data_IF_689675243343
#
_entry.id   IF_689675243343
#
_cell.length_a   1.000
_cell.length_b   1.000
_cell.length_c   1.000
_cell.angle_alpha   90.00
_cell.angle_beta   90.00
_cell.angle_gamma   90.00
#
_symmetry.space_group_name_H-M   'P 1'
#
loop_
_entity.id
_entity.type
_entity.pdbx_description
1 polymer ?
#
# COMPACT_ATOMS: atom_id res chain seq x y z
N UNK A 1 -8.61 -41.27 11.41
CA UNK A 1 -8.59 -40.23 10.64
C UNK A 1 -8.89 -38.61 10.82
N UNK A 2 -7.69 -37.98 11.18
CA UNK A 2 -8.06 -36.59 11.07
C UNK A 2 -6.56 -35.71 11.78
N UNK A 3 -5.65 -36.01 10.67
CA UNK A 3 -4.09 -35.66 10.71
C UNK A 3 -4.37 -34.60 9.71
N UNK A 4 -5.15 -34.35 8.06
CA UNK A 4 -4.67 -33.81 7.58
C UNK A 4 -5.92 -32.34 7.40
N UNK A 5 -6.33 -31.76 7.66
CA UNK A 5 -7.54 -30.67 8.09
C UNK A 5 -6.40 -29.44 8.91
N UNK A 6 -5.41 -30.29 10.21
CA UNK A 6 -4.91 -28.93 10.78
C UNK A 6 -3.65 -28.67 10.06
N UNK A 7 -2.79 -29.33 8.81
CA UNK A 7 -1.72 -29.36 8.47
C UNK A 7 -2.36 -28.53 7.18
N UNK A 8 -2.94 -28.30 6.45
CA UNK A 8 -3.56 -27.54 5.47
C UNK A 8 -4.17 -26.25 5.83
N UNK A 9 -4.73 -25.95 7.17
CA UNK A 9 -4.69 -24.50 7.57
C UNK A 9 -3.57 -23.82 7.80
N UNK A 10 -2.43 -24.57 8.57
CA UNK A 10 -1.10 -23.88 8.76
C UNK A 10 -0.32 -23.50 7.38
N UNK A 11 -0.46 -23.81 6.62
CA UNK A 11 0.20 -23.33 4.84
C UNK A 11 -0.49 -21.97 4.74
N UNK A 12 -1.72 -21.81 5.07
CA UNK A 12 -2.32 -20.42 4.61
C UNK A 12 -2.19 -18.77 5.61
N UNK A 13 -1.34 -19.35 6.82
CA UNK A 13 -1.25 -18.43 7.69
C UNK A 13 0.34 -18.11 7.62
N UNK A 14 0.63 -17.87 6.55
CA UNK A 14 2.38 -17.97 6.74
C UNK A 14 2.20 -16.24 5.26
N UNK A 15 1.45 -15.09 6.19
CA UNK A 15 1.13 -14.00 5.74
C UNK A 15 2.79 -13.90 4.56
N UNK A 16 2.66 -14.26 3.10
CA UNK A 16 3.94 -13.86 2.71
C UNK A 16 4.67 -12.43 2.31
N UNK A 17 5.26 -12.03 2.93
CA UNK A 17 5.82 -10.59 3.17
C UNK A 17 6.19 -10.37 1.72
N UNK A 18 5.17 -9.90 0.86
CA UNK A 18 6.03 -8.86 -0.36
C UNK A 18 6.26 -8.15 -0.94
N UNK A 19 7.60 -8.05 -0.68
CA UNK A 19 8.48 -6.48 -0.87
C UNK A 19 8.41 -6.33 -1.88
N UNK A 20 8.00 -4.79 -2.13
CA UNK A 20 8.41 -3.80 -3.60
C UNK A 20 9.10 -2.73 -3.59
N UNK A 21 10.22 -2.73 -4.59
CA UNK A 21 10.99 -1.34 -4.23
C UNK A 21 10.08 -0.25 -5.43
N UNK A 22 10.20 0.64 -5.23
CA UNK A 22 9.71 2.26 -6.15
C UNK A 22 10.63 3.01 -6.18
N UNK A 23 10.41 3.76 -6.95
CA UNK A 23 11.48 4.79 -7.81
C UNK A 23 10.38 6.25 -6.80
N UNK A 24 11.14 6.63 -6.58
CA UNK A 24 10.78 8.29 -5.91
C UNK A 24 11.13 9.58 -7.26
N UNK A 25 9.85 9.70 -8.06
CA UNK A 25 9.85 10.33 -9.27
C UNK A 25 9.45 11.65 -8.67
N UNK A 26 9.95 12.84 -9.54
CA UNK A 26 10.22 14.24 -8.86
C UNK A 26 8.88 14.57 -10.01
N UNK A 27 7.84 15.18 -9.22
CA UNK A 27 6.42 15.89 -9.96
C UNK A 27 7.04 17.56 -10.21
N UNK A 28 6.81 17.91 -11.83
CA UNK A 28 6.53 19.50 -11.10
C UNK A 28 5.00 19.84 -11.13
N UNK A 29 4.43 20.94 -10.25
CA UNK A 29 3.35 21.52 -9.88
C UNK A 29 3.56 23.01 -10.58
N UNK A 30 2.96 23.04 -11.13
CA UNK A 30 2.85 24.57 -12.08
C UNK A 30 1.63 25.30 -11.55
N UNK A 31 2.34 25.73 -10.30
CA UNK A 31 0.93 26.84 -9.63
C UNK A 31 0.30 28.12 -10.79
N UNK A 32 -0.05 29.03 -10.34
CA UNK A 32 -0.31 30.21 -11.39
C UNK A 32 0.53 30.85 -11.21
N UNK A 33 1.95 30.89 -10.61
CA UNK A 33 2.64 31.99 -10.35
C UNK A 33 4.02 31.79 -10.33
N UNK A 34 4.13 30.04 -9.92
CA UNK A 34 5.13 29.71 -9.56
C UNK A 34 5.48 27.84 -10.18
N UNK A 35 6.58 27.28 -10.38
CA UNK A 35 6.61 25.71 -10.96
C UNK A 35 7.54 25.34 -9.38
N UNK A 36 6.50 24.37 -8.62
CA UNK A 36 6.81 24.06 -7.37
C UNK A 36 7.28 22.25 -7.72
N UNK A 37 8.48 21.64 -7.24
CA UNK A 37 9.05 20.61 -7.19
C UNK A 37 8.54 19.65 -6.36
N UNK A 38 7.90 19.24 -6.38
CA UNK A 38 7.56 17.83 -5.40
C UNK A 38 7.87 16.49 -5.70
N UNK A 39 8.24 15.71 -4.43
CA UNK A 39 8.19 14.45 -4.27
C UNK A 39 7.07 13.68 -5.13
N UNK A 40 6.76 12.42 -6.04
CA UNK A 40 6.01 12.01 -5.52
C UNK A 40 6.54 10.11 -5.66
N UNK A 41 5.34 9.03 -5.26
CA UNK A 41 5.61 7.80 -4.85
C UNK A 41 4.08 7.41 -5.56
N UNK A 42 4.78 6.84 -6.72
CA UNK A 42 3.33 6.15 -7.38
C UNK A 42 3.37 4.53 -6.89
N UNK A 43 2.22 4.24 -6.04
CA UNK A 43 1.61 3.02 -6.21
C UNK A 43 0.73 3.01 -6.99
N UNK A 44 1.24 1.17 -8.00
CA UNK A 44 0.50 0.71 -8.62
C UNK A 44 0.58 -0.59 -9.29
N UNK A 45 -0.24 -1.13 -9.91
CA UNK A 45 -0.12 -2.43 -10.22
C UNK A 45 -1.61 -3.62 -9.44
N UNK A 46 -1.50 -4.21 -10.23
CA UNK A 46 -2.79 -5.32 -10.08
C UNK A 46 -2.52 -6.24 -8.21
N UNK A 47 -1.59 -5.75 -7.85
CA UNK A 47 -1.11 -6.04 -6.52
C UNK A 47 -2.10 -5.28 -5.71
N UNK A 48 -2.14 -4.19 -5.27
CA UNK A 48 -2.86 -3.48 -4.66
C UNK A 48 -4.25 -3.75 -4.18
N UNK A 49 -4.97 -4.16 -5.18
CA UNK A 49 -6.14 -4.80 -5.59
C UNK A 49 -6.29 -6.43 -4.79
N UNK A 50 -5.02 -6.76 -4.99
CA UNK A 50 -5.16 -8.15 -3.92
C UNK A 50 -4.80 -8.15 -2.86
N UNK A 51 -4.17 -7.05 -2.32
CA UNK A 51 -3.59 -6.89 -0.88
C UNK A 51 -5.10 -5.76 -0.14
N UNK A 52 -6.36 -5.60 -0.97
CA UNK A 52 -7.43 -5.14 -0.47
C UNK A 52 -7.57 -3.64 -0.38
N UNK A 53 -6.58 -2.87 -1.13
CA UNK A 53 -6.76 -1.33 -1.50
C UNK A 53 -7.48 -1.63 -2.83
N UNK A 54 -8.64 -0.98 -2.90
CA UNK A 54 -9.81 -0.55 -3.90
C UNK A 54 -10.02 0.37 -4.41
N UNK A 55 -9.99 1.04 -4.90
CA UNK A 55 -11.12 2.49 -5.79
C UNK A 55 -11.54 3.12 -4.78
N UNK A 56 -11.40 4.15 -4.46
CA UNK A 56 -12.61 4.94 -4.31
C UNK A 56 -12.40 4.68 -2.85
N UNK A 57 -11.13 3.94 -2.08
CA UNK A 57 -11.43 4.01 -0.55
C UNK A 57 -10.67 4.87 0.21
N UNK A 58 -10.81 5.12 1.25
CA UNK A 58 -9.39 6.01 2.44
C UNK A 58 -8.73 5.43 2.49
N UNK A 59 -7.21 5.84 2.74
CA UNK A 59 -6.43 5.60 3.24
C UNK A 59 -5.74 6.43 4.53
N UNK A 60 -5.56 6.22 5.55
CA UNK A 60 -4.49 6.60 6.45
C UNK A 60 -3.16 6.45 6.14
N UNK A 61 -2.47 7.63 6.34
CA UNK A 61 -1.00 7.83 6.34
C UNK A 61 -0.16 8.25 7.76
N UNK A 62 0.20 7.16 8.40
CA UNK A 62 1.14 7.57 8.86
C UNK A 62 2.84 8.04 9.16
N UNK A 63 3.39 9.13 9.23
CA UNK A 63 4.80 9.78 9.03
C UNK A 63 5.67 9.73 9.95
N UNK A 64 6.74 9.16 9.89
CA UNK A 64 8.18 9.25 10.65
C UNK A 64 8.95 9.42 9.73
N UNK A 65 10.49 9.98 10.54
CA UNK A 65 11.71 10.09 9.75
C UNK A 65 11.89 8.56 8.81
N UNK A 66 11.99 8.49 7.92
CA UNK A 66 12.22 7.60 6.35
C UNK A 66 11.29 6.51 6.56
N UNK A 67 10.22 6.92 7.45
CA UNK A 67 9.01 5.18 7.34
C UNK A 67 7.67 5.90 6.66
N UNK A 68 7.20 5.72 6.06
CA UNK A 68 5.76 5.56 5.85
C UNK A 68 4.81 4.53 6.36
N UNK A 69 3.97 4.85 6.84
CA UNK A 69 2.80 3.48 7.07
C UNK A 69 1.38 3.83 6.14
N UNK A 70 1.01 3.53 5.37
CA UNK A 70 -0.07 3.37 4.60
C UNK A 70 -0.90 2.38 5.19
N UNK A 71 -2.66 2.85 5.58
CA UNK A 71 -3.41 1.64 6.06
C UNK A 71 -4.54 2.23 5.19
N UNK A 72 -5.55 0.70 5.44
CA UNK A 72 -7.14 1.27 4.78
C UNK A 72 -7.83 1.71 5.72
N UNK A 73 -8.74 3.40 5.53
CA UNK A 73 -9.39 3.69 6.61
C UNK A 73 -10.38 2.96 6.88
N UNK A 74 -11.04 2.29 7.60
CA UNK A 74 -11.78 1.57 8.25
C UNK A 74 -13.21 2.04 8.51
N UNK A 75 -13.05 3.28 8.76
CA UNK A 75 -14.32 4.27 8.95
C UNK A 75 -15.32 4.22 7.72
N UNK A 76 -16.33 3.14 8.40
CA UNK A 76 -17.15 3.31 7.56
C UNK A 76 -17.91 4.42 7.30
N UNK A 77 -18.82 4.91 6.20
CA UNK A 77 -19.47 5.87 5.92
C UNK A 77 -20.48 5.83 6.35
#
# INVERSE_FOLDING_TARGET
MSANLLTKLSCNYMTMINSRRLKIYTRYQTGTYKITTVSETRLKGKWLDKIGFKEGQMVNIEEKKNKLTITLDKRKK
#
